data_IF_829558105092
#
_entry.id   IF_829558105092
#
_cell.length_a   1.000
_cell.length_b   1.000
_cell.length_c   1.000
_cell.angle_alpha   90.00
_cell.angle_beta   90.00
_cell.angle_gamma   90.00
#
_symmetry.space_group_name_H-M   'P 1'
#
loop_
_entity.id
_entity.type
_entity.pdbx_description
1 polymer ?
#
# COMPACT_ATOMS: atom_id res chain seq x y z
N UNK A 1 14.53 10.05 28.37
CA UNK A 1 14.67 10.28 27.31
C UNK A 1 14.46 9.60 25.80
N UNK A 2 13.16 9.26 25.36
CA UNK A 2 13.03 8.09 24.73
C UNK A 2 13.47 8.79 23.23
N UNK A 3 14.45 8.38 22.17
CA UNK A 3 14.41 8.33 21.16
C UNK A 3 13.55 7.98 20.35
N UNK A 4 12.56 8.53 19.85
CA UNK A 4 11.83 8.17 18.50
C UNK A 4 12.59 7.87 17.30
N UNK A 5 12.64 6.66 17.12
CA UNK A 5 12.86 6.04 15.66
C UNK A 5 11.94 6.41 14.71
N UNK A 6 12.45 7.01 13.65
CA UNK A 6 11.74 7.82 12.94
C UNK A 6 11.81 6.68 11.55
N UNK A 7 10.88 6.21 11.51
CA UNK A 7 10.76 5.11 10.13
C UNK A 7 11.68 5.66 8.87
N UNK A 8 12.60 5.62 8.37
CA UNK A 8 13.05 5.58 7.02
C UNK A 8 11.91 5.35 5.80
N UNK A 9 11.07 6.57 5.30
CA UNK A 9 10.81 6.54 4.08
C UNK A 9 11.38 5.44 3.24
N UNK A 10 11.13 4.04 3.35
CA UNK A 10 11.72 3.01 2.01
C UNK A 10 11.15 3.83 0.74
N UNK A 11 11.50 4.43 -0.32
CA UNK A 11 11.05 4.68 -1.74
C UNK A 11 11.55 3.65 -2.15
N UNK A 12 10.32 2.31 -2.49
CA UNK A 12 10.68 1.89 -3.77
C UNK A 12 10.88 2.26 -5.27
N UNK A 13 12.49 1.97 -5.71
CA UNK A 13 12.38 2.73 -7.00
C UNK A 13 12.35 1.78 -7.94
N UNK A 14 11.65 0.58 -7.47
CA UNK A 14 11.12 -0.44 -8.68
C UNK A 14 9.32 -0.70 -8.45
N UNK A 15 8.79 -0.58 -9.95
CA UNK A 15 7.06 -0.79 -9.55
C UNK A 15 6.87 -2.25 -9.18
N UNK A 16 5.58 -2.12 -8.15
CA UNK A 16 4.91 -3.26 -8.02
C UNK A 16 4.25 -4.54 -9.43
N UNK A 17 4.30 -5.61 -9.11
CA UNK A 17 3.79 -6.12 -10.18
C UNK A 17 2.68 -5.93 -10.87
N UNK A 18 1.94 -5.08 -10.35
CA UNK A 18 0.78 -4.70 -10.74
C UNK A 18 0.66 -3.32 -11.44
N UNK A 19 1.64 -2.73 -10.99
CA UNK A 19 2.14 -1.94 -11.89
C UNK A 19 3.05 -1.93 -13.13
N UNK A 20 3.02 -2.70 -13.51
CA UNK A 20 4.13 -3.44 -14.91
C UNK A 20 2.97 -3.17 -15.93
N UNK A 21 1.52 -3.38 -15.36
CA UNK A 21 0.84 -3.69 -16.44
C UNK A 21 0.57 -2.28 -17.21
N UNK A 22 0.49 -2.08 -18.89
CA UNK A 22 -0.04 -1.20 -19.48
C UNK A 22 -1.21 -0.39 -19.24
N UNK A 23 -2.13 -1.19 -18.97
CA UNK A 23 -3.50 -0.71 -18.68
C UNK A 23 -3.90 -0.56 -17.33
N UNK A 24 -2.65 -0.49 -16.52
CA UNK A 24 -2.50 -0.36 -14.76
C UNK A 24 -2.68 1.46 -14.68
N UNK A 25 -3.88 2.14 -14.03
CA UNK A 25 -3.71 3.42 -13.75
C UNK A 25 -3.92 3.59 -12.11
N UNK A 26 -3.33 4.39 -11.37
CA UNK A 26 -3.20 4.11 -9.75
C UNK A 26 -4.35 5.11 -9.80
N UNK A 27 -4.44 6.04 -10.66
CA UNK A 27 -6.24 7.07 -10.46
C UNK A 27 -7.66 6.30 -10.48
N UNK A 28 -7.30 5.13 -11.16
CA UNK A 28 -8.70 4.31 -10.85
C UNK A 28 -8.62 3.39 -9.44
N UNK A 29 -7.70 3.40 -8.73
CA UNK A 29 -7.37 2.57 -7.28
C UNK A 29 -7.41 3.40 -6.47
N UNK A 30 -7.62 3.28 -5.20
CA UNK A 30 -7.63 3.59 -3.63
C UNK A 30 -6.17 3.43 -3.45
N UNK A 31 -5.33 4.27 -2.80
CA UNK A 31 -4.46 4.07 -2.45
C UNK A 31 -4.50 3.69 -0.46
N UNK A 32 -3.68 2.26 -0.30
CA UNK A 32 -3.88 1.92 0.65
C UNK A 32 -2.76 1.68 1.78
N UNK A 33 -2.49 2.28 2.67
CA UNK A 33 -1.30 2.36 3.20
C UNK A 33 -1.02 1.64 4.57
N UNK A 34 -0.11 0.84 4.92
CA UNK A 34 -0.28 -0.08 5.72
C UNK A 34 -0.20 0.83 7.17
N UNK A 35 -0.99 0.36 7.66
CA UNK A 35 -1.28 0.66 9.58
C UNK A 35 -2.23 1.75 9.36
N UNK A 36 -3.46 1.82 8.06
CA UNK A 36 -4.34 2.68 8.14
C UNK A 36 -5.63 1.79 8.63
N UNK A 37 -6.33 2.40 8.82
CA UNK A 37 -7.75 1.76 9.72
C UNK A 37 -9.04 2.44 9.04
N UNK A 38 -9.56 1.25 8.47
CA UNK A 38 -11.02 1.57 7.50
C UNK A 38 -11.62 1.54 8.45
N UNK A 39 -12.84 1.93 8.29
CA UNK A 39 -14.51 2.08 8.98
C UNK A 39 -13.96 2.23 10.96
N UNK A 40 -12.56 2.50 11.77
CA UNK A 40 -12.35 2.58 12.85
C UNK A 40 -11.98 0.86 13.22
N UNK A 41 -12.14 0.03 12.56
CA UNK A 41 -12.11 -1.38 12.91
C UNK A 41 -11.09 -2.13 11.78
N UNK A 42 -10.51 -1.67 10.80
CA UNK A 42 -9.97 -2.85 10.13
C UNK A 42 -8.26 -2.12 10.19
N UNK A 43 -7.36 -2.45 10.57
CA UNK A 43 -5.91 -2.18 10.41
C UNK A 43 -5.46 -2.81 9.20
N UNK A 44 -5.23 -2.32 8.27
CA UNK A 44 -3.92 -2.87 7.09
C UNK A 44 -2.59 -3.22 8.04
N UNK A 45 -2.15 -4.37 7.00
CA UNK A 45 -1.43 -4.94 8.00
C UNK A 45 -0.30 -5.28 7.05
N UNK A 46 -0.68 -6.02 5.92
CA UNK A 46 -0.46 -6.36 4.69
C UNK A 46 -0.95 -6.55 3.41
N UNK A 47 -0.30 -6.52 2.24
CA UNK A 47 -0.98 -7.40 1.06
C UNK A 47 -1.09 -8.74 0.74
N UNK A 48 -2.29 -9.49 0.64
CA UNK A 48 -2.00 -10.47 0.52
C UNK A 48 -2.29 -11.00 -0.86
N UNK A 49 -2.62 -10.03 -2.21
CA UNK A 49 -2.46 -10.07 -3.12
C UNK A 49 -3.16 -9.59 -3.90
N UNK A 50 -3.74 -9.17 -5.37
CA UNK A 50 -4.50 -8.24 -6.70
C UNK A 50 -5.01 -9.36 -7.38
N UNK A 51 -6.02 -8.38 -7.70
CA UNK A 51 -6.88 -8.43 -8.95
C UNK A 51 -6.91 -7.40 -9.86
N UNK A 52 -7.86 -7.54 -10.95
CA UNK A 52 -8.04 -6.40 -12.12
C UNK A 52 -8.41 -4.97 -11.45
N UNK A 53 -9.15 -5.60 -10.38
CA UNK A 53 -10.09 -4.45 -9.97
C UNK A 53 -10.33 -4.44 -7.79
N UNK A 54 -9.85 -5.42 -7.09
CA UNK A 54 -9.58 -5.57 -6.36
C UNK A 54 -7.91 -5.94 -5.20
N UNK A 55 -8.22 -5.57 -4.01
CA UNK A 55 -6.37 -5.84 -3.19
C UNK A 55 -7.01 -6.73 -2.00
N UNK A 56 -6.09 -7.48 -1.50
CA UNK A 56 -6.73 -8.77 -0.36
C UNK A 56 -5.13 -7.90 0.60
#
# INVERSE_FOLDING_TARGET
MATKRTPSLQRHTQLLEEESFSWYNSGRFYPVHLGEVFKSRYQVLRKLGYRSISTV
#
